data_IF_240790407980
#
_entry.id   IF_240790407980
#
_cell.length_a   1.000
_cell.length_b   1.000
_cell.length_c   1.000
_cell.angle_alpha   90.00
_cell.angle_beta   90.00
_cell.angle_gamma   90.00
#
_symmetry.space_group_name_H-M   'P 1'
#
loop_
_entity.id
_entity.type
_entity.pdbx_description
1 polymer ?
#
# COMPACT_ATOMS: atom_id res chain seq x y z
N UNK A 1 17.20 38.39 0.59
CA UNK A 1 16.87 38.22 1.72
C UNK A 1 16.51 36.97 2.50
N UNK A 2 16.13 35.87 1.78
CA UNK A 2 15.83 34.69 1.94
C UNK A 2 17.13 34.14 2.71
N UNK A 3 18.15 34.09 1.63
CA UNK A 3 19.43 33.78 2.14
C UNK A 3 20.45 34.58 3.05
N UNK A 4 20.04 35.43 3.74
CA UNK A 4 20.01 35.82 5.28
C UNK A 4 19.78 35.61 6.48
N UNK A 5 18.69 35.04 6.33
CA UNK A 5 17.96 34.58 7.66
C UNK A 5 18.39 33.49 7.94
N UNK A 6 18.89 32.30 7.21
CA UNK A 6 18.89 30.72 7.44
C UNK A 6 20.45 30.73 7.35
N UNK A 7 20.88 29.80 8.49
CA UNK A 7 21.94 29.01 8.68
C UNK A 7 22.36 28.40 7.60
N UNK A 8 23.68 28.70 6.92
CA UNK A 8 24.21 27.77 5.16
C UNK A 8 24.01 26.50 5.26
N UNK A 9 24.38 25.84 6.57
CA UNK A 9 24.21 24.46 7.01
C UNK A 9 22.52 23.58 6.94
N UNK A 10 21.49 24.92 7.15
CA UNK A 10 20.11 24.08 7.00
C UNK A 10 20.20 24.30 5.53
N UNK A 11 20.57 25.17 4.62
CA UNK A 11 20.36 25.12 3.71
C UNK A 11 20.59 24.23 2.87
N UNK A 12 21.82 23.96 2.82
CA UNK A 12 22.42 22.70 2.51
C UNK A 12 22.35 21.52 2.41
N UNK A 13 21.39 21.17 3.89
CA UNK A 13 20.77 19.67 4.26
C UNK A 13 19.25 20.09 3.33
N UNK A 14 19.05 21.01 2.68
CA UNK A 14 17.26 21.07 2.64
C UNK A 14 17.47 20.66 0.73
N UNK A 15 18.64 20.84 0.37
CA UNK A 15 19.67 21.11 -1.17
C UNK A 15 19.27 19.33 -1.19
N UNK A 16 20.51 18.75 -0.28
CA UNK A 16 21.00 17.59 -0.45
C UNK A 16 19.89 16.24 -0.27
N UNK A 17 19.02 16.88 0.53
CA UNK A 17 17.74 15.82 0.77
C UNK A 17 16.74 16.03 -0.30
N UNK A 18 16.36 17.32 -1.28
CA UNK A 18 15.91 17.47 -2.39
C UNK A 18 16.69 16.55 -3.62
N UNK A 19 17.93 16.52 -3.69
CA UNK A 19 18.59 15.91 -4.92
C UNK A 19 18.76 14.30 -4.39
N UNK A 20 18.62 13.96 -3.61
CA UNK A 20 18.31 12.37 -2.94
C UNK A 20 17.52 11.84 -3.02
N UNK A 21 16.25 12.76 -3.09
CA UNK A 21 14.59 12.37 -3.14
C UNK A 21 14.31 12.29 -4.69
N UNK A 22 14.94 13.29 -5.51
CA UNK A 22 14.72 13.22 -6.97
C UNK A 22 16.01 12.04 -7.57
N UNK A 23 16.86 12.04 -7.09
CA UNK A 23 17.39 10.76 -7.36
C UNK A 23 16.77 9.46 -7.24
N UNK A 24 15.67 9.30 -5.89
CA UNK A 24 15.14 8.36 -5.25
C UNK A 24 14.09 7.34 -6.45
N UNK A 25 13.05 9.47 -6.39
CA UNK A 25 12.28 9.22 -7.69
C UNK A 25 12.32 8.72 -9.11
N UNK A 26 13.39 9.31 -9.80
CA UNK A 26 14.07 8.87 -10.55
C UNK A 26 14.38 7.46 -11.10
N UNK A 27 15.03 6.52 -10.04
CA UNK A 27 15.51 5.04 -10.33
C UNK A 27 14.09 4.70 -9.54
N UNK A 28 13.28 5.15 -8.91
CA UNK A 28 12.04 4.44 -8.61
C UNK A 28 11.04 3.92 -10.11
N UNK A 29 11.00 5.53 -10.80
CA UNK A 29 10.35 4.87 -11.38
C UNK A 29 10.81 4.32 -12.71
N UNK A 30 12.14 4.47 -13.22
CA UNK A 30 12.92 4.18 -14.40
C UNK A 30 13.17 2.82 -14.11
N UNK A 31 13.66 2.16 -13.34
CA UNK A 31 14.08 0.63 -13.10
C UNK A 31 12.85 0.20 -12.16
N UNK A 32 11.66 0.46 -11.68
CA UNK A 32 10.91 -0.49 -11.00
C UNK A 32 9.44 -0.05 -11.79
N UNK A 33 8.81 1.21 -12.02
CA UNK A 33 7.56 1.25 -12.62
C UNK A 33 7.65 1.09 -14.03
N UNK A 34 8.79 1.51 -14.61
CA UNK A 34 8.60 1.26 -16.27
C UNK A 34 8.98 0.00 -16.56
N UNK A 35 9.62 -1.18 -16.15
CA UNK A 35 9.78 -2.66 -16.86
C UNK A 35 8.67 -3.05 -16.11
N UNK A 36 7.91 -2.56 -14.48
CA UNK A 36 6.31 -3.09 -15.22
C UNK A 36 5.17 -2.54 -15.83
N UNK A 37 5.40 -1.30 -16.00
CA UNK A 37 4.43 -0.92 -17.24
C UNK A 37 4.54 -1.78 -18.57
N UNK A 38 6.08 -2.17 -18.93
CA UNK A 38 6.67 -2.52 -20.05
C UNK A 38 5.74 -4.11 -19.90
N UNK A 39 5.89 -4.74 -18.92
CA UNK A 39 5.92 -6.26 -19.06
C UNK A 39 3.90 -6.20 -19.47
N UNK A 40 3.24 -4.93 -18.21
CA UNK A 40 1.63 -5.17 -18.56
C UNK A 40 1.47 -4.85 -20.13
N UNK A 41 2.14 -4.08 -20.93
CA UNK A 41 1.77 -3.73 -22.25
C UNK A 41 1.92 -4.58 -23.00
N UNK A 42 3.40 -5.52 -23.17
CA UNK A 42 3.88 -7.18 -23.79
C UNK A 42 2.93 -7.88 -23.38
N UNK A 43 2.36 -8.33 -22.32
CA UNK A 43 1.19 -8.83 -21.32
C UNK A 43 -0.43 -8.84 -22.31
N UNK A 44 -0.81 -7.59 -22.37
CA UNK A 44 -1.66 -6.73 -23.10
C UNK A 44 -1.68 -7.35 -24.74
N UNK A 45 -0.59 -6.89 -25.44
CA UNK A 45 -0.39 -7.06 -26.62
C UNK A 45 -0.43 -8.74 -27.84
N UNK A 46 -0.04 -9.22 -26.37
CA UNK A 46 -0.13 -10.88 -26.74
C UNK A 46 -1.52 -11.61 -26.68
N UNK A 47 -2.41 -10.77 -25.86
CA UNK A 47 -3.53 -10.97 -25.57
C UNK A 47 -4.47 -10.05 -26.52
N UNK A 48 -4.44 -9.75 -27.40
CA UNK A 48 -5.00 -9.04 -28.34
C UNK A 48 -4.58 -9.50 -29.56
N UNK A 49 -3.07 -10.49 -29.94
CA UNK A 49 -2.71 -10.83 -30.72
C UNK A 49 -2.97 -12.34 -31.14
N UNK A 50 -3.15 -12.96 -29.79
CA UNK A 50 -3.43 -14.47 -29.89
C UNK A 50 -4.64 -14.65 -29.49
N UNK A 51 -5.10 -14.26 -28.37
CA UNK A 51 -6.48 -14.24 -27.72
C UNK A 51 -7.32 -13.35 -28.27
N UNK A 52 -8.50 -13.75 -28.06
CA UNK A 52 -10.13 -13.16 -28.37
C UNK A 52 -9.81 -11.82 -27.57
N UNK A 53 -10.79 -10.90 -28.23
CA UNK A 53 -10.63 -9.24 -27.35
C UNK A 53 -11.37 -9.73 -25.81
N UNK A 54 -12.23 -10.74 -25.88
CA UNK A 54 -12.60 -10.68 -24.49
C UNK A 54 -11.52 -11.03 -23.48
N UNK A 55 -10.44 -11.78 -23.32
CA UNK A 55 -9.72 -12.05 -22.81
C UNK A 55 -8.63 -10.54 -22.44
N UNK A 56 -8.31 -10.16 -22.83
CA UNK A 56 -7.99 -8.79 -22.74
C UNK A 56 -9.32 -7.81 -22.36
N UNK A 57 -10.58 -7.42 -22.44
CA UNK A 57 -11.49 -6.91 -21.77
C UNK A 57 -11.18 -7.39 -20.00
N UNK A 58 -11.62 -8.63 -19.51
CA UNK A 58 -11.41 -9.15 -18.47
C UNK A 58 -10.13 -8.58 -18.11
N UNK A 59 -9.11 -9.12 -18.21
CA UNK A 59 -7.78 -8.69 -17.54
C UNK A 59 -7.86 -6.89 -17.42
N UNK A 60 -8.41 -6.04 -18.41
CA UNK A 60 -8.59 -4.43 -18.28
C UNK A 60 -9.70 -4.21 -17.51
N UNK A 61 -10.99 -4.94 -16.75
CA UNK A 61 -11.58 -4.65 -15.94
C UNK A 61 -11.46 -5.37 -14.46
N UNK A 62 -10.69 -6.66 -14.56
CA UNK A 62 -10.01 -7.12 -13.36
C UNK A 62 -8.59 -5.85 -12.88
N UNK A 63 -7.58 -4.86 -13.68
CA UNK A 63 -6.93 -4.15 -13.20
C UNK A 63 -7.64 -3.14 -13.07
N UNK A 64 -8.50 -2.29 -13.70
CA UNK A 64 -9.27 -1.20 -13.14
C UNK A 64 -10.11 -1.72 -11.66
N UNK A 65 -10.43 -2.17 -11.63
CA UNK A 65 -11.13 -2.95 -10.53
C UNK A 65 -10.24 -2.79 -9.30
N UNK A 66 -8.80 -3.49 -9.87
CA UNK A 66 -8.37 -3.45 -8.43
C UNK A 66 -7.79 -2.52 -8.23
N UNK A 67 -6.98 -1.19 -8.95
CA UNK A 67 -6.50 -0.15 -9.09
C UNK A 67 -7.84 1.05 -8.25
N UNK A 68 -9.18 0.94 -8.06
CA UNK A 68 -10.03 1.51 -8.39
C UNK A 68 -9.91 1.40 -6.27
N UNK A 69 -9.96 0.13 -6.21
CA UNK A 69 -10.02 -0.36 -4.80
C UNK A 69 -9.33 -0.11 -3.81
N UNK A 70 -8.05 -0.47 -4.71
CA UNK A 70 -6.69 0.18 -4.01
C UNK A 70 -6.78 1.41 -3.37
N UNK A 71 -6.80 2.25 -4.45
CA UNK A 71 -7.03 3.90 -3.77
C UNK A 71 -8.26 3.99 -2.96
N UNK A 72 -9.13 3.88 -3.35
CA UNK A 72 -10.08 4.03 -2.40
C UNK A 72 -10.06 3.08 -0.79
N UNK A 73 -9.54 2.18 -0.63
CA UNK A 73 -9.35 1.81 0.51
C UNK A 73 -7.95 2.33 1.17
N UNK A 74 -6.65 2.68 0.59
CA UNK A 74 -5.90 3.13 0.96
C UNK A 74 -6.07 4.67 1.27
N UNK A 75 -6.70 5.55 0.46
CA UNK A 75 -7.36 6.74 1.04
C UNK A 75 -8.08 6.75 2.25
N UNK A 76 -9.19 5.54 2.92
CA UNK A 76 -9.40 5.25 3.93
C UNK A 76 -8.67 4.51 4.99
N UNK A 77 -7.74 4.13 5.06
CA UNK A 77 -6.62 3.84 6.04
C UNK A 77 -5.99 4.84 6.31
N UNK A 78 -5.39 5.62 4.67
CA UNK A 78 -4.66 6.93 5.95
C UNK A 78 -5.46 7.61 6.66
N UNK A 79 -6.48 7.89 6.73
CA UNK A 79 -7.47 8.74 7.84
C UNK A 79 -7.90 7.92 9.44
N UNK A 80 -7.39 6.30 9.41
CA UNK A 80 -6.92 5.44 10.00
C UNK A 80 -5.69 5.44 10.89
N UNK A 81 -4.79 5.36 10.18
CA UNK A 81 -3.73 5.56 10.25
C UNK A 81 -2.92 6.53 11.47
N UNK A 82 -3.73 7.84 10.63
CA UNK A 82 -3.39 9.24 11.09
C UNK A 82 -3.94 9.41 12.85
N UNK A 83 -5.11 8.60 12.83
CA UNK A 83 -5.66 8.33 13.99
C UNK A 83 -5.21 7.85 15.36
N UNK A 84 -4.57 6.53 15.22
CA UNK A 84 -3.50 5.76 15.55
C UNK A 84 -2.15 6.83 15.83
N UNK A 85 -1.76 7.45 15.01
CA UNK A 85 -0.62 8.11 15.12
C UNK A 85 -0.63 9.32 16.52
N UNK A 86 -2.34 9.67 16.21
CA UNK A 86 -2.45 11.04 17.34
C UNK A 86 -2.63 10.40 18.45
N UNK A 87 -2.67 9.08 18.41
CA UNK A 87 -3.09 8.15 20.26
C UNK A 87 -1.79 7.81 20.54
N UNK A 88 -1.22 7.38 19.96
CA UNK A 88 0.43 6.84 19.71
C UNK A 88 1.56 8.35 20.43
N UNK A 89 1.05 9.57 19.73
CA UNK A 89 2.11 10.67 20.28
C UNK A 89 0.82 11.43 22.06
N UNK A 90 -0.07 11.04 22.05
CA UNK A 90 -0.83 11.32 23.20
C UNK A 90 -0.42 10.31 24.52
N UNK A 91 -0.23 9.13 23.95
CA UNK A 91 0.15 8.31 25.09
C UNK A 91 1.92 8.48 25.53
N UNK A 92 2.52 8.59 24.61
CA UNK A 92 3.89 8.72 25.03
C UNK A 92 3.89 10.58 25.24
N UNK A 93 3.46 11.71 25.20
CA UNK A 93 3.33 12.36 26.16
C UNK A 93 2.63 12.39 27.53
N UNK A 94 2.09 11.70 27.54
CA UNK A 94 1.64 11.11 29.18
C UNK A 94 2.59 10.25 29.53
N UNK A 95 3.55 9.46 29.44
CA UNK A 95 4.63 8.98 29.77
C UNK A 95 5.68 9.96 29.98
N UNK A 96 6.02 11.17 28.90
CA UNK A 96 7.35 11.91 29.36
C UNK A 96 6.54 12.65 30.40
N UNK A 97 5.58 13.20 30.84
CA UNK A 97 4.78 14.21 31.27
C UNK A 97 4.58 13.64 32.76
N UNK A 98 4.65 12.48 32.56
CA UNK A 98 4.62 11.52 34.59
C UNK A 98 6.48 11.12 34.67
N UNK A 99 6.91 11.22 33.48
CA UNK A 99 8.38 10.92 34.07
C UNK A 99 9.66 12.68 34.17
N UNK A 100 9.22 13.82 33.54
CA UNK A 100 9.28 14.91 34.19
C UNK A 100 9.07 15.62 35.65
N UNK A 101 7.60 15.24 35.78
CA UNK A 101 7.16 15.24 37.10
C UNK A 101 7.57 14.23 38.38
N UNK A 102 8.11 13.76 37.96
CA UNK A 102 8.52 12.41 38.83
C UNK A 102 7.99 12.46 40.68
N UNK A 103 9.00 13.77 40.80
CA UNK A 103 9.24 14.37 41.98
C UNK A 103 7.61 14.77 42.48
N UNK A 104 6.79 15.64 42.17
CA UNK A 104 5.38 15.96 42.28
C UNK A 104 4.53 14.41 42.42
N UNK A 105 4.99 13.59 41.31
CA UNK A 105 4.16 12.00 41.40
C UNK A 105 4.64 11.97 43.05
N UNK A 106 5.76 11.50 42.86
CA UNK A 106 5.91 11.00 44.49
C UNK A 106 5.72 11.32 45.88
N UNK A 107 5.76 13.12 45.33
CA UNK A 107 5.28 13.74 46.50
C UNK A 107 3.68 13.88 47.58
N UNK A 108 2.88 13.61 46.11
CA UNK A 108 1.94 13.43 46.36
C UNK A 108 1.40 12.02 46.68
N UNK A 109 2.35 10.78 46.26
CA UNK A 109 1.59 9.36 46.23
C UNK A 109 0.82 9.09 45.27
N UNK A 110 1.04 9.19 44.15
CA UNK A 110 0.20 9.60 42.79
C UNK A 110 0.16 8.66 41.59
N UNK A 111 1.66 7.57 42.24
CA UNK A 111 1.78 6.61 41.17
C UNK A 111 1.07 5.89 40.43
N UNK A 112 -0.19 5.06 41.26
CA UNK A 112 -0.91 4.87 40.89
C UNK A 112 -1.97 5.52 39.89
N UNK A 113 -2.34 6.42 40.04
CA UNK A 113 -3.46 7.37 39.65
C UNK A 113 -2.73 7.95 37.80
N UNK A 114 -1.64 8.13 37.97
CA UNK A 114 -0.46 8.39 36.86
C UNK A 114 -0.51 7.09 35.86
N UNK A 115 0.05 5.81 36.74
CA UNK A 115 0.28 4.47 36.28
C UNK A 115 -1.35 4.37 35.15
N UNK A 116 -2.41 4.19 36.02
CA UNK A 116 -4.00 4.27 35.20
C UNK A 116 -4.18 4.98 34.25
N UNK A 117 -3.73 7.11 34.37
CA UNK A 117 -3.99 7.26 33.41
C UNK A 117 -3.07 7.33 31.70
N UNK A 118 -1.77 6.44 31.85
CA UNK A 118 -0.85 6.29 31.18
C UNK A 118 -1.62 4.91 30.25
N UNK A 119 -2.19 4.22 31.14
CA UNK A 119 -3.06 2.75 30.64
C UNK A 119 -4.10 2.97 30.21
N UNK A 120 -5.08 3.72 30.62
CA UNK A 120 -6.11 4.36 29.62
C UNK A 120 -5.97 4.95 28.19
N UNK A 121 -4.94 5.72 28.05
CA UNK A 121 -4.08 5.99 26.74
C UNK A 121 -3.53 5.12 25.58
N UNK A 122 -2.97 4.41 26.61
CA UNK A 122 -2.48 3.25 26.00
C UNK A 122 -3.68 2.17 25.17
N UNK A 123 -4.44 1.89 25.74
CA UNK A 123 -5.75 0.93 25.45
C UNK A 123 -6.45 1.66 24.15
N UNK A 124 -6.40 3.13 24.01
CA UNK A 124 -6.60 4.02 23.39
C UNK A 124 -6.37 3.79 22.23
N UNK A 125 -4.40 3.87 22.36
CA UNK A 125 -3.50 3.39 21.26
C UNK A 125 -3.75 2.34 20.28
N UNK A 126 -3.95 1.02 21.79
CA UNK A 126 -3.82 -0.28 21.33
C UNK A 126 -5.14 -0.66 20.22
N UNK A 127 -6.31 0.16 20.74
CA UNK A 127 -7.77 0.08 19.70
C UNK A 127 -7.83 0.33 18.34
N UNK A 128 -6.77 1.52 18.22
CA UNK A 128 -6.62 2.60 17.23
C UNK A 128 -5.48 1.77 16.36
N UNK A 129 -4.46 0.92 16.79
CA UNK A 129 -3.72 -0.05 16.45
C UNK A 129 -3.91 -1.29 15.63
N UNK A 130 -5.12 -2.15 16.41
CA UNK A 130 -5.91 -3.17 15.87
C UNK A 130 -6.73 -2.35 14.80
N UNK A 131 -7.61 -2.06 14.78
CA UNK A 131 -8.28 -1.09 13.99
C UNK A 131 -7.52 -0.77 12.64
N UNK A 132 -6.23 -0.41 12.68
CA UNK A 132 -5.06 -0.03 11.58
C UNK A 132 -4.84 -1.30 11.24
N UNK A 133 -4.65 -2.14 12.29
CA UNK A 133 -4.05 -3.86 11.11
C UNK A 133 -5.34 -4.40 10.27
N UNK A 134 -6.91 -4.43 11.05
CA UNK A 134 -8.01 -4.75 10.17
C UNK A 134 -7.91 -4.20 8.80
N UNK A 135 -7.68 -3.16 8.87
CA UNK A 135 -7.96 -2.01 8.06
C UNK A 135 -6.95 -2.85 6.62
N UNK A 136 -5.93 -3.16 7.22
CA UNK A 136 -4.87 -3.56 6.05
C UNK A 136 -5.10 -4.80 5.80
N UNK A 137 -5.89 -6.07 6.37
CA UNK A 137 -6.26 -7.62 6.23
C UNK A 137 -7.02 -7.09 5.15
N UNK A 138 -8.20 -6.19 5.54
CA UNK A 138 -9.33 -6.03 4.71
C UNK A 138 -8.91 -5.84 3.23
N UNK A 139 -7.81 -4.30 3.31
CA UNK A 139 -6.68 -4.20 1.47
C UNK A 139 -6.73 -5.65 1.32
N UNK A 140 -6.00 -6.23 1.36
CA UNK A 140 -5.38 -7.35 1.07
C UNK A 140 -6.20 -8.75 0.81
N UNK A 141 -6.97 -8.45 1.30
CA UNK A 141 -8.14 -9.83 1.24
C UNK A 141 -8.84 -9.41 -0.49
N UNK A 142 -9.51 -8.28 -0.06
CA UNK A 142 -10.12 -7.61 -1.59
C UNK A 142 -9.22 -7.63 -2.50
N UNK A 143 -7.88 -7.12 -2.47
CA UNK A 143 -6.80 -7.50 -3.86
C UNK A 143 -7.09 -8.71 -4.15
N UNK A 144 -6.80 -9.51 -3.25
CA UNK A 144 -6.90 -11.00 -3.71
C UNK A 144 -7.77 -11.86 -4.26
N UNK A 145 -8.96 -11.22 -3.66
CA UNK A 145 -10.14 -11.91 -3.85
C UNK A 145 -10.84 -11.30 -5.83
N UNK A 146 -10.29 -9.64 -5.97
CA UNK A 146 -10.59 -9.22 -6.99
C UNK A 146 -9.39 -10.07 -8.20
N UNK A 147 -8.28 -10.26 -8.20
CA UNK A 147 -7.02 -11.06 -8.78
C UNK A 147 -7.93 -12.57 -8.97
N UNK A 148 -7.82 -13.33 -8.17
CA UNK A 148 -8.35 -14.83 -8.08
C UNK A 148 -9.91 -14.47 -8.56
N UNK A 149 -10.66 -13.71 -8.32
CA UNK A 149 -11.60 -13.69 -9.06
C UNK A 149 -11.86 -13.59 -11.26
N UNK A 150 -10.61 -12.71 -11.03
CA UNK A 150 -10.30 -12.46 -12.63
C UNK A 150 -9.44 -13.70 -13.07
N UNK A 151 -8.34 -14.39 -12.20
CA UNK A 151 -8.32 -15.51 -12.68
C UNK A 151 -8.74 -16.87 -13.13
N UNK A 152 -10.00 -17.24 -12.09
CA UNK A 152 -11.11 -18.01 -12.54
C UNK A 152 -11.90 -17.71 -13.81
N UNK A 153 -12.29 -16.23 -13.60
CA UNK A 153 -13.24 -16.21 -15.13
C UNK A 153 -12.22 -16.09 -15.99
N UNK A 154 -10.74 -15.94 -16.27
CA UNK A 154 -10.12 -15.98 -17.70
C UNK A 154 -9.81 -17.42 -17.75
N UNK A 155 -9.74 -18.27 -16.20
CA UNK A 155 -9.40 -19.75 -16.79
C UNK A 155 -10.58 -20.52 -17.25
N UNK A 156 -12.05 -19.89 -16.68
CA UNK A 156 -12.88 -20.91 -17.62
C UNK A 156 -13.51 -20.68 -19.02
N UNK A 157 -12.90 -19.18 -19.45
CA UNK A 157 -12.87 -19.09 -20.64
C UNK A 157 -12.33 -19.67 -21.39
N UNK A 158 -11.00 -19.90 -20.84
CA UNK A 158 -10.03 -20.66 -21.60
C UNK A 158 -10.30 -22.08 -21.72
N UNK A 159 -10.72 -22.90 -20.96
CA UNK A 159 -11.53 -23.93 -20.62
C UNK A 159 -12.40 -24.19 -21.68
N UNK A 160 -13.46 -23.67 -21.76
CA UNK A 160 -14.37 -23.35 -22.69
C UNK A 160 -13.97 -23.36 -24.45
N UNK A 161 -13.01 -22.52 -24.63
CA UNK A 161 -12.26 -22.09 -25.38
C UNK A 161 -11.40 -23.68 -26.00
N UNK A 162 -10.80 -24.40 -24.74
CA UNK A 162 -10.15 -25.34 -25.88
C UNK A 162 -11.48 -26.62 -25.96
N UNK A 163 -12.07 -26.60 -24.99
CA UNK A 163 -13.07 -27.75 -25.65
C UNK A 163 -14.43 -27.16 -26.82
N UNK A 164 -14.11 -25.92 -27.20
CA UNK A 164 -14.96 -25.76 -28.32
C UNK A 164 -13.73 -25.96 -29.07
N UNK A 165 -12.42 -26.33 -29.46
CA UNK A 165 -11.79 -26.42 -30.52
C UNK A 165 -11.24 -25.90 -30.90
N UNK A 166 -11.00 -23.69 -30.01
CA UNK A 166 -10.78 -22.95 -30.93
C UNK A 166 -9.42 -23.07 -30.37
N UNK A 167 -9.37 -23.16 -28.95
CA UNK A 167 -7.58 -22.98 -28.43
C UNK A 167 -7.13 -24.32 -27.85
N UNK A 168 -5.81 -24.66 -28.16
CA UNK A 168 -5.49 -25.47 -27.88
C UNK A 168 -4.74 -25.60 -25.81
N UNK A 169 -4.16 -26.77 -25.46
CA UNK A 169 -4.21 -26.84 -24.54
C UNK A 169 -2.87 -26.18 -23.69
N UNK A 170 -1.87 -25.89 -24.80
CA UNK A 170 -0.84 -24.97 -24.86
C UNK A 170 -1.36 -23.60 -24.68
N UNK A 171 -2.15 -23.15 -25.39
CA UNK A 171 -2.44 -21.50 -25.16
C UNK A 171 -3.47 -21.72 -23.46
N UNK A 172 -4.26 -22.55 -23.08
CA UNK A 172 -4.72 -22.55 -21.65
C UNK A 172 -3.40 -22.66 -20.70
N UNK A 173 -2.52 -23.17 -20.73
CA UNK A 173 -1.62 -22.88 -19.80
C UNK A 173 -0.43 -21.44 -20.06
N UNK A 174 -0.30 -21.24 -21.19
CA UNK A 174 0.20 -19.77 -21.75
C UNK A 174 -0.68 -18.65 -20.73
N UNK A 175 -1.97 -18.83 -21.00
CA UNK A 175 -3.16 -17.64 -20.19
C UNK A 175 -2.93 -18.05 -18.94
N UNK A 176 -2.72 -19.15 -18.12
CA UNK A 176 -2.33 -19.23 -17.00
C UNK A 176 -1.07 -18.42 -16.62
N UNK A 177 -0.52 -18.63 -17.25
CA UNK A 177 1.19 -17.80 -16.95
C UNK A 177 0.98 -16.67 -16.45
N UNK A 178 0.45 -15.98 -17.85
CA UNK A 178 0.24 -14.45 -17.85
C UNK A 178 -0.50 -14.17 -16.85
N UNK A 179 -1.54 -14.59 -16.69
CA UNK A 179 -2.10 -14.32 -15.26
C UNK A 179 -1.81 -14.34 -13.80
N UNK A 180 -0.71 -15.46 -13.89
CA UNK A 180 -0.18 -15.13 -12.55
C UNK A 180 1.21 -14.27 -12.82
N UNK A 181 1.49 -13.93 -13.99
CA UNK A 181 2.77 -12.71 -14.00
C UNK A 181 2.17 -11.36 -13.77
N UNK A 182 0.87 -11.44 -14.62
CA UNK A 182 0.32 -9.84 -13.96
C UNK A 182 -0.20 -9.49 -12.53
N UNK A 183 -0.22 -10.70 -11.54
CA UNK A 183 -0.21 -10.18 -10.21
C UNK A 183 0.91 -9.78 -9.48
N UNK A 184 1.80 -10.13 -9.76
CA UNK A 184 3.09 -8.93 -9.68
C UNK A 184 3.75 -7.92 -9.51
N UNK A 185 3.06 -7.40 -10.63
CA UNK A 185 3.13 -6.03 -11.52
C UNK A 185 2.21 -5.29 -10.32
N UNK A 186 0.58 -5.97 -10.26
CA UNK A 186 -0.18 -5.12 -8.96
C UNK A 186 0.20 -5.25 -7.75
N UNK A 187 0.53 -6.10 -6.91
CA UNK A 187 0.86 -6.28 -6.01
C UNK A 187 1.73 -5.38 -5.60
N UNK A 188 2.66 -5.15 -6.39
CA UNK A 188 4.00 -3.64 -6.07
C UNK A 188 3.42 -2.76 -6.20
N UNK A 189 2.46 -2.49 -7.67
CA UNK A 189 2.05 -0.92 -7.48
C UNK A 189 1.03 -0.34 -6.54
N UNK A 190 0.50 -1.23 -5.91
CA UNK A 190 -0.45 -1.28 -4.52
C UNK A 190 0.50 -0.90 -3.34
N UNK A 191 1.34 -1.75 -3.21
CA UNK A 191 2.68 -1.61 -1.97
C UNK A 191 3.11 -0.01 -2.51
N UNK A 192 3.58 0.41 -3.61
CA UNK A 192 4.19 1.60 -3.45
C UNK A 192 2.96 2.54 -3.40
N UNK A 193 2.07 2.47 -3.95
CA UNK A 193 1.09 4.09 -3.31
C UNK A 193 0.73 3.47 -2.13
N UNK A 194 0.82 2.75 -1.37
CA UNK A 194 0.69 2.67 -0.33
C UNK A 194 1.41 3.41 0.76
N UNK A 195 2.99 2.99 0.75
CA UNK A 195 3.96 3.86 0.75
C UNK A 195 3.89 4.94 0.30
N UNK A 196 3.88 5.72 -0.39
CA UNK A 196 3.74 7.38 -1.27
C UNK A 196 2.80 8.05 0.24
N UNK A 197 1.74 7.20 0.29
CA UNK A 197 -0.01 7.86 0.97
C UNK A 197 0.81 8.00 2.71
N UNK A 198 2.01 7.01 2.85
CA UNK A 198 1.47 6.97 4.20
C UNK A 198 2.67 7.51 5.14
N UNK A 199 4.27 7.65 3.87
CA UNK A 199 5.28 8.49 4.56
C UNK A 199 4.82 10.18 4.98
#
# INVERSE_FOLDING_TARGET
RYHISRKTGALSRVIERGVKGLEFLLRFLLFSVGPLVLELLIIAGIMLFWFDYLYLAVIVVMIAAYVWFTFKVTEWRVKIRKFMNDQDTDANQKAIDSLLNYETVKYFSAEEREANRYDGAIKQYEKAALTTAYSLAFLNFGQSLIITAGLIIVMVMAALGVQSGHLTVGDFVMVNAYMIQITMPLNFLGTVYREIRQG
#
